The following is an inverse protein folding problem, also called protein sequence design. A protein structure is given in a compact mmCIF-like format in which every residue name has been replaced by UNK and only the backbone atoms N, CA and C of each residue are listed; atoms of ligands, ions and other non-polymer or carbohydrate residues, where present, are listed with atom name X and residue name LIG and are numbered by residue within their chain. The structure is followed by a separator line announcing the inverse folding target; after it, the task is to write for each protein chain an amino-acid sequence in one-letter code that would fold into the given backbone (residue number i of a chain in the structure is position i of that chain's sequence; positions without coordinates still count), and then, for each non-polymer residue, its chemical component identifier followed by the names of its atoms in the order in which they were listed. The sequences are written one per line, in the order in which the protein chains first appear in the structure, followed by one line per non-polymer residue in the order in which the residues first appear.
data_IF_570797813113
#
_entry.id   IF_570797813113
#
_cell.length_a   1.000
_cell.length_b   1.000
_cell.length_c   1.000
_cell.angle_alpha   90.00
_cell.angle_beta   90.00
_cell.angle_gamma   90.00
#
_symmetry.space_group_name_H-M   'P 1'
#
loop_
_entity.id
_entity.type
_entity.pdbx_description
1 polymer ?
#
# COMPACT_ATOMS: atom_id res chain seq x y z
N UNK A 1 5.85 21.75 -5.44
CA UNK A 1 6.56 20.86 -5.63
C UNK A 1 7.15 19.55 -4.35
N UNK A 2 6.61 18.77 -3.92
CA UNK A 2 6.80 17.94 -2.70
C UNK A 2 8.39 17.26 -2.62
N UNK A 3 8.95 17.47 -1.39
CA UNK A 3 10.04 17.17 -1.39
C UNK A 3 10.74 15.42 -1.06
N UNK A 4 11.31 15.09 -1.41
CA UNK A 4 11.61 13.32 -1.22
C UNK A 4 11.49 13.20 -0.18
N UNK A 5 10.58 12.24 0.17
CA UNK A 5 10.69 11.54 1.81
C UNK A 5 10.64 9.78 1.81
N UNK A 6 11.77 9.43 2.83
CA UNK A 6 11.90 7.99 2.60
C UNK A 6 10.88 7.33 2.81
N UNK A 7 9.85 8.14 4.14
CA UNK A 7 8.53 7.43 4.22
C UNK A 7 7.45 7.46 3.38
N UNK A 8 7.46 8.46 2.70
CA UNK A 8 6.53 7.95 1.47
C UNK A 8 7.06 6.98 -0.07
N UNK A 9 8.40 6.62 0.31
CA UNK A 9 9.22 6.26 -0.94
C UNK A 9 8.91 4.61 -0.57
N UNK A 10 8.86 4.13 1.09
CA UNK A 10 8.40 2.58 1.60
C UNK A 10 6.81 2.75 1.57
N UNK A 11 6.28 3.59 1.83
CA UNK A 11 4.53 3.84 1.31
C UNK A 11 4.21 3.16 -0.10
N UNK A 12 5.29 3.57 -1.04
CA UNK A 12 4.70 3.30 -2.28
C UNK A 12 5.29 2.18 -3.14
N UNK A 13 6.62 1.97 -2.50
CA UNK A 13 6.72 0.34 -2.50
C UNK A 13 5.91 -0.53 -1.82
N UNK A 14 5.61 -0.37 -0.78
CA UNK A 14 4.25 -1.39 -0.32
C UNK A 14 3.26 -0.82 -0.84
N UNK A 15 2.64 0.03 -1.35
CA UNK A 15 1.20 -0.13 -2.46
C UNK A 15 1.59 -0.57 -3.27
N UNK A 16 2.68 -0.56 -4.33
CA UNK A 16 3.27 -1.54 -5.57
C UNK A 16 3.40 -2.92 -5.30
N UNK A 17 3.49 -3.67 -4.46
CA UNK A 17 3.43 -4.89 -4.11
C UNK A 17 2.03 -5.46 -3.89
N UNK A 18 1.66 -4.46 -3.02
CA UNK A 18 0.22 -4.61 -2.84
C UNK A 18 -0.47 -4.55 -4.01
N UNK A 19 -0.62 -4.04 -4.91
CA UNK A 19 -1.02 -3.60 -6.48
C UNK A 19 -1.18 -4.46 -7.17
N UNK A 20 0.21 -5.78 -7.17
CA UNK A 20 -0.08 -7.18 -7.56
C UNK A 20 -0.80 -8.17 -7.08
N UNK A 21 -1.44 -7.93 -6.18
CA UNK A 21 -2.69 -8.57 -5.51
C UNK A 21 -4.30 -7.46 -5.56
N UNK A 22 -4.16 -6.41 -6.01
CA UNK A 22 -5.14 -6.06 -6.23
C UNK A 22 -5.60 -5.24 -8.03
N UNK A 23 -5.96 -6.15 -8.61
CA UNK A 23 -6.13 -6.33 -10.25
C UNK A 23 -6.52 -5.17 -10.41
N UNK A 24 -7.19 -4.40 -9.78
CA UNK A 24 -7.77 -2.87 -10.26
C UNK A 24 -7.16 -1.60 -9.65
N UNK A 25 -5.73 -2.07 -9.32
CA UNK A 25 -5.37 -0.74 -8.71
C UNK A 25 -4.08 -0.03 -9.51
N UNK A 26 -3.82 0.77 -10.34
CA UNK A 26 -2.74 1.30 -10.88
C UNK A 26 -1.89 1.89 -9.86
N UNK A 27 -0.69 1.17 -9.52
CA UNK A 27 0.06 1.47 -8.09
C UNK A 27 0.71 2.87 -8.97
N UNK A 28 1.30 4.16 -7.21
CA UNK A 28 2.11 4.58 -7.90
C UNK A 28 3.51 4.47 -7.91
N UNK A 29 4.23 5.28 -9.14
CA UNK A 29 5.78 5.66 -9.07
C UNK A 29 6.39 5.42 -7.76
N UNK A 30 7.52 4.59 -7.10
CA UNK A 30 8.02 4.72 -6.12
C UNK A 30 9.61 5.77 -6.43
N UNK A 31 9.18 7.08 -6.29
CA UNK A 31 9.71 8.10 -6.10
C UNK A 31 9.99 9.18 -4.85
N UNK A 32 9.55 8.75 -4.00
CA UNK A 32 9.71 9.70 -2.23
C UNK A 32 8.31 10.33 -2.27
N UNK A 33 8.06 10.73 -3.14
CA UNK A 33 7.22 12.35 -3.73
C UNK A 33 5.40 12.24 -3.36
N UNK A 34 4.74 12.95 -2.53
CA UNK A 34 3.70 12.89 -2.44
C UNK A 34 2.76 13.32 -3.19
N UNK A 35 2.80 12.91 -4.29
CA UNK A 35 1.92 13.29 -5.63
C UNK A 35 0.47 12.82 -5.41
N UNK A 36 -0.54 13.18 -6.51
CA UNK A 36 -1.53 13.14 -6.74
C UNK A 36 -2.11 11.70 -6.71
N UNK A 37 -1.32 10.90 -8.00
CA UNK A 37 -1.16 9.63 -7.75
C UNK A 37 -1.09 8.95 -6.26
N UNK A 38 0.17 8.80 -5.65
CA UNK A 38 0.55 8.43 -4.31
C UNK A 38 -0.75 8.40 -3.80
N UNK A 39 -1.62 9.90 -3.18
CA UNK A 39 -2.48 10.39 -2.59
C UNK A 39 -3.83 9.57 -2.96
N UNK A 40 -4.15 9.32 -4.04
CA UNK A 40 -5.54 8.80 -4.76
C UNK A 40 -5.02 7.40 -4.08
N UNK A 41 -3.72 6.50 -4.24
CA UNK A 41 -3.57 5.11 -3.98
C UNK A 41 -4.00 4.96 -2.69
N UNK A 42 -3.64 5.28 -1.70
CA UNK A 42 -3.85 5.90 -0.04
C UNK A 42 -4.67 5.89 0.14
N UNK A 43 -6.29 6.81 -0.33
CA UNK A 43 -7.25 6.74 -0.24
C UNK A 43 -8.31 5.75 -0.69
N UNK A 44 -7.86 5.40 -2.03
CA UNK A 44 -8.43 3.84 -2.29
C UNK A 44 -8.16 2.89 -1.07
N UNK A 45 -6.79 2.69 -0.48
CA UNK A 45 -6.69 1.71 0.31
C UNK A 45 -7.43 2.00 1.30
N UNK A 46 -7.52 3.37 2.10
CA UNK A 46 -8.26 3.93 3.22
C UNK A 46 -9.77 3.28 3.05
N UNK A 47 -10.66 3.79 1.65
CA UNK A 47 -11.56 3.28 1.62
C UNK A 47 -11.59 1.76 1.53
N UNK A 48 -11.03 0.79 1.31
CA UNK A 48 -11.24 -0.08 1.37
C UNK A 48 -11.14 -0.96 3.04
N UNK A 49 -10.33 -0.12 3.98
CA UNK A 49 -10.61 -0.05 5.22
C UNK A 49 -11.92 0.00 6.04
N UNK A 50 -12.75 1.20 5.53
CA UNK A 50 -13.81 1.79 5.74
C UNK A 50 -13.29 3.17 7.04
N UNK A 51 -12.11 3.35 6.25
CA UNK A 51 -11.70 4.79 7.15
C UNK A 51 -11.85 6.03 6.07
N UNK A 52 -11.58 6.96 6.55
CA UNK A 52 -12.30 8.29 6.23
C UNK A 52 -10.91 8.35 5.18
N UNK A 53 -10.90 9.24 3.84
CA UNK A 53 -10.58 9.18 2.46
C UNK A 53 -9.76 10.26 2.49
N UNK A 54 -9.05 10.64 3.90
CA UNK A 54 -7.80 11.61 3.61
C UNK A 54 -6.97 11.70 2.89
N UNK A 55 -6.15 10.66 2.84
CA UNK A 55 -5.27 10.15 1.44
C UNK A 55 -3.80 10.72 2.23
N UNK A 56 -3.75 11.12 3.79
CA UNK A 56 -2.62 11.41 4.83
C UNK A 56 -2.45 10.11 4.81
N UNK A 57 -0.95 10.25 5.38
CA UNK A 57 0.02 8.99 6.08
C UNK A 57 -0.13 9.22 7.05
N UNK A 58 -0.69 8.61 7.97
CA UNK A 58 -0.68 8.77 9.40
C UNK A 58 -0.07 7.30 10.33
N UNK A 59 -0.18 7.86 11.26
CA UNK A 59 0.13 6.93 11.95
C UNK A 59 -0.45 5.74 12.16
N UNK A 60 -2.25 5.81 11.80
CA UNK A 60 -3.25 4.45 11.39
C UNK A 60 -2.82 3.87 10.24
N UNK A 61 -3.22 4.73 9.61
CA UNK A 61 -2.65 4.33 8.00
C UNK A 61 -1.27 3.86 8.12
N UNK A 62 -0.42 4.13 8.69
CA UNK A 62 0.99 3.37 8.50
C UNK A 62 0.87 2.25 9.23
N UNK A 63 0.25 1.83 10.21
CA UNK A 63 0.38 0.13 11.01
C UNK A 63 -0.30 -0.03 10.29
N UNK A 64 -1.92 -0.01 9.67
CA UNK A 64 -2.70 -0.91 8.95
C UNK A 64 -2.12 -1.22 7.79
N UNK A 65 -1.20 -0.40 7.07
CA UNK A 65 -0.16 -0.82 5.63
C UNK A 65 0.79 -1.82 5.85
N UNK A 66 0.90 -1.76 7.03
CA UNK A 66 2.18 -2.70 6.94
C UNK A 66 1.41 -3.97 7.51
N UNK A 67 0.38 -4.06 8.11
CA UNK A 67 0.33 -5.01 8.64
C UNK A 67 -0.61 -5.88 7.27
N UNK A 68 -1.13 -5.28 6.65
CA UNK A 68 -1.78 -5.84 4.78
C UNK A 68 -0.64 -6.27 4.57
N UNK A 69 0.72 -5.61 4.31
CA UNK A 69 1.77 -6.42 3.58
C UNK A 69 2.40 -7.38 3.84
N UNK A 70 2.45 -7.57 5.65
CA UNK A 70 2.82 -8.86 6.15
C UNK A 70 2.10 -9.97 6.27
N UNK A 71 0.49 -9.51 5.65
CA UNK A 71 -0.32 -10.65 5.45
C UNK A 71 -0.49 -11.25 3.77
N UNK A 72 -0.28 -10.28 3.10
CA UNK A 72 -0.31 -10.52 1.77
C UNK A 72 0.90 -10.76 0.87
N UNK A 73 2.12 -10.39 1.17
CA UNK A 73 3.76 -10.38 0.84
C UNK A 73 4.53 -11.17 1.45
N UNK A 74 4.22 -11.29 3.16
CA UNK A 74 4.97 -12.12 4.18
C UNK A 74 5.84 -10.71 4.69
N UNK A 75 6.52 -10.71 5.54
CA UNK A 75 7.87 -9.85 6.27
C UNK A 75 8.74 -9.50 5.39
N UNK A 76 8.62 -10.22 4.00
CA UNK A 76 9.95 -9.99 3.11
C UNK A 76 11.07 -10.73 3.38
N UNK A 77 10.81 -11.68 4.42
CA UNK A 77 11.75 -12.96 4.15
C UNK A 77 11.94 -14.50 3.41
N UNK A 78 10.20 -14.20 2.98
CA UNK A 78 9.55 -15.08 2.46
C UNK A 78 10.01 -14.72 1.01
N UNK A 79 10.11 -15.22 -0.13
CA UNK A 79 10.15 -15.33 -1.72
C UNK A 79 8.81 -15.84 -1.80
N UNK A 80 8.30 -14.47 -2.38
CA UNK A 80 6.99 -14.44 -2.85
C UNK A 80 5.81 -15.58 -2.59
N UNK A 81 5.26 -14.81 -1.87
CA UNK A 81 3.56 -15.85 -1.70
C UNK A 81 3.20 -16.24 -3.06
N UNK A 82 3.11 -17.93 -3.28
CA UNK A 82 2.29 -18.18 -4.32
C UNK A 82 1.11 -18.00 -3.97
N UNK A 83 0.49 -17.24 -5.75
CA UNK A 83 -0.81 -16.84 -5.66
C UNK A 83 -2.10 -17.33 -5.01
N UNK A 84 -1.90 -18.51 -4.00
CA UNK A 84 -3.17 -19.61 -3.47
C UNK A 84 -3.22 -19.04 -2.10
N UNK A 85 -2.07 -18.43 -1.31
CA UNK A 85 -2.49 -18.09 -0.15
C UNK A 85 -3.22 -16.44 -0.09
N UNK A 86 -3.07 -15.67 -1.16
CA UNK A 86 -3.64 -14.28 -0.87
C UNK A 86 -5.54 -14.45 -1.22
N UNK A 87 -5.71 -15.54 -1.56
CA UNK A 87 -7.47 -15.37 -1.98
C UNK A 87 -8.30 -15.10 -0.74
N UNK A 88 -7.55 -15.97 0.22
CA UNK A 88 -8.08 -16.08 1.83
C UNK A 88 -8.40 -15.10 2.07
N UNK A 89 -8.01 -13.83 2.12
CA UNK A 89 -7.72 -12.83 3.11
C UNK A 89 -8.95 -11.53 2.35
N UNK A 90 -9.80 -11.64 1.31
CA UNK A 90 -10.70 -10.91 0.57
C UNK A 90 -11.91 -11.29 0.42
N UNK A 91 -12.03 -12.32 1.12
CA UNK A 91 -13.46 -12.67 0.98
C UNK A 91 -13.87 -13.04 2.37
#
# INVERSE_FOLDING_TARGET
PGERNLHVYLVQAILQALGQCYANASPPAVTGVLDASTQRAVRSLQALFGHEQTGVIDHRFWAYLTRLYTLSAGDGTQGAPSASSAVNYLL
#
